data_IF_765154495779
#
_entry.id   IF_765154495779
#
_cell.length_a   1.000
_cell.length_b   1.000
_cell.length_c   1.000
_cell.angle_alpha   90.00
_cell.angle_beta   90.00
_cell.angle_gamma   90.00
#
_symmetry.space_group_name_H-M   'P 1'
#
loop_
_entity.id
_entity.type
_entity.pdbx_description
1 polymer ?
#
# COMPACT_ATOMS: atom_id res chain seq x y z
N UNK A 1 7.97 -14.69 21.11
CA UNK A 1 7.85 -12.93 20.74
C UNK A 1 7.19 -12.90 19.15
N UNK A 2 6.00 -12.08 18.72
CA UNK A 2 5.82 -12.23 17.59
C UNK A 2 6.46 -11.12 17.05
N UNK A 3 6.60 -10.89 15.61
CA UNK A 3 6.95 -10.06 14.87
C UNK A 3 6.08 -9.57 14.30
N UNK A 4 5.33 -8.94 14.19
CA UNK A 4 4.36 -8.31 13.70
C UNK A 4 4.45 -8.13 11.86
N UNK A 5 5.94 -7.54 11.67
CA UNK A 5 5.56 -6.86 10.34
C UNK A 5 5.65 -7.94 9.07
N UNK A 6 5.12 -8.11 8.02
CA UNK A 6 5.22 -8.93 6.92
C UNK A 6 6.80 -8.42 6.29
N UNK A 7 7.53 -8.93 6.70
CA UNK A 7 8.92 -8.79 5.45
C UNK A 7 8.97 -9.48 4.57
N UNK A 8 7.83 -10.53 4.34
CA UNK A 8 7.65 -11.53 3.36
C UNK A 8 7.33 -11.32 2.17
N UNK A 9 5.96 -10.25 2.05
CA UNK A 9 5.09 -10.22 1.03
C UNK A 9 4.75 -11.36 0.42
N UNK A 10 4.62 -11.53 -0.83
CA UNK A 10 4.19 -12.18 -1.47
C UNK A 10 5.81 -13.76 -1.70
N UNK A 11 6.86 -13.04 -1.35
CA UNK A 11 7.93 -14.07 -1.41
C UNK A 11 8.82 -13.71 -3.24
N UNK A 12 9.40 -14.54 -3.28
CA UNK A 12 10.09 -14.89 -5.09
C UNK A 12 9.06 -14.98 -5.99
N UNK A 13 7.78 -15.59 -5.38
CA UNK A 13 6.55 -15.82 -6.32
C UNK A 13 5.32 -15.16 -6.42
N UNK A 14 5.13 -13.84 -6.70
CA UNK A 14 4.22 -13.15 -6.86
C UNK A 14 3.09 -13.84 -7.62
N UNK A 15 1.42 -13.74 -7.39
CA UNK A 15 0.64 -14.14 -7.83
C UNK A 15 0.61 -13.43 -9.34
N UNK A 16 0.40 -14.07 -10.33
CA UNK A 16 0.42 -13.39 -11.26
C UNK A 16 -0.97 -13.01 -11.84
N UNK A 17 -0.83 -11.38 -11.80
CA UNK A 17 -2.20 -10.38 -11.65
C UNK A 17 -3.23 -10.56 -12.62
N UNK A 18 -2.79 -11.30 -13.75
CA UNK A 18 -3.94 -11.27 -14.62
C UNK A 18 -4.63 -10.31 -15.11
N UNK A 19 -4.08 -9.70 -15.21
CA UNK A 19 -4.84 -8.20 -15.77
C UNK A 19 -5.52 -8.18 -16.98
N UNK A 20 -6.94 -7.64 -16.97
CA UNK A 20 -7.91 -7.75 -18.13
C UNK A 20 -6.95 -7.68 -19.81
N UNK A 21 -7.43 -7.83 -20.45
CA UNK A 21 -7.06 -8.52 -21.35
C UNK A 21 -5.67 -8.91 -22.01
N UNK A 22 -5.17 -9.27 -20.43
CA UNK A 22 -3.64 -10.07 -21.18
C UNK A 22 -2.65 -8.45 -20.95
N UNK A 23 -2.99 -7.56 -19.88
CA UNK A 23 -2.23 -6.18 -19.91
C UNK A 23 -1.09 -6.57 -18.94
N UNK A 24 0.29 -5.99 -19.42
CA UNK A 24 1.63 -6.62 -18.62
C UNK A 24 2.18 -5.29 -17.74
N UNK A 25 0.80 -4.53 -17.45
CA UNK A 25 1.31 -3.43 -16.35
C UNK A 25 0.10 -2.50 -16.62
N UNK A 26 -0.70 -2.30 -14.86
CA UNK A 26 -1.73 -1.63 -14.69
C UNK A 26 -1.05 0.19 -14.35
N UNK A 27 -1.35 0.93 -15.44
CA UNK A 27 -0.73 1.92 -14.93
C UNK A 27 -2.16 2.78 -13.99
N UNK A 28 -2.03 3.42 -12.60
CA UNK A 28 -2.96 3.91 -11.93
C UNK A 28 -2.54 5.20 -11.10
N UNK A 29 -3.61 6.13 -12.09
CA UNK A 29 -3.62 7.90 -11.70
C UNK A 29 -3.96 7.99 -10.53
N UNK A 30 -3.43 8.78 -9.59
CA UNK A 30 -4.37 9.46 -8.13
C UNK A 30 -4.30 10.72 -8.61
N UNK A 31 -5.43 11.56 -8.34
CA UNK A 31 -5.09 12.94 -7.95
C UNK A 31 -5.72 13.55 -7.19
N UNK A 32 -4.89 13.95 -5.55
CA UNK A 32 -5.28 14.13 -4.44
C UNK A 32 -5.79 15.49 -4.61
N UNK A 33 -7.21 15.46 -4.04
CA UNK A 33 -7.59 16.83 -4.12
C UNK A 33 -8.14 17.45 -2.27
N UNK A 34 -7.08 17.82 -1.92
CA UNK A 34 -6.89 18.45 -0.57
C UNK A 34 -6.91 19.89 -0.45
N UNK A 35 -7.01 20.97 -1.04
CA UNK A 35 -6.69 22.36 -1.19
C UNK A 35 -8.96 22.71 -0.61
N UNK A 36 -8.42 23.01 0.15
CA UNK A 36 -9.38 23.89 1.13
C UNK A 36 -9.89 22.93 2.70
N UNK A 37 -9.00 21.58 2.25
CA UNK A 37 -9.25 20.93 3.66
C UNK A 37 -8.15 20.48 4.41
N UNK A 38 -6.65 21.59 3.94
CA UNK A 38 -5.43 21.27 4.49
C UNK A 38 -5.85 22.38 6.04
N UNK A 39 -4.73 21.89 6.90
CA UNK A 39 -4.36 23.31 8.43
C UNK A 39 -4.81 24.70 8.13
N UNK A 40 -5.43 24.80 8.85
CA UNK A 40 -6.18 26.56 8.56
C UNK A 40 -6.66 27.18 9.74
N UNK A 41 -6.39 28.36 9.85
CA UNK A 41 -7.11 28.76 11.44
C UNK A 41 -8.65 28.98 10.97
N UNK A 42 -9.10 28.85 9.74
CA UNK A 42 -10.69 29.29 8.87
C UNK A 42 -11.05 27.88 9.27
N UNK A 43 -10.49 26.84 9.17
CA UNK A 43 -11.01 25.35 9.20
C UNK A 43 -11.24 24.87 10.84
N UNK A 44 -10.50 25.92 11.80
CA UNK A 44 -10.84 25.19 13.24
C UNK A 44 -9.25 24.63 13.54
N UNK A 45 -8.52 24.93 12.58
CA UNK A 45 -6.98 24.59 13.56
C UNK A 45 -6.30 25.25 14.08
N UNK A 46 -5.45 24.54 15.13
CA UNK A 46 -4.41 25.67 15.88
C UNK A 46 -3.28 26.87 14.96
N UNK A 47 -2.82 26.15 13.65
CA UNK A 47 -2.00 26.94 13.06
C UNK A 47 -2.19 26.56 11.10
N UNK A 48 -1.51 27.50 10.49
CA UNK A 48 -1.23 27.57 9.22
C UNK A 48 -0.89 26.35 9.04
N UNK A 49 -1.41 25.63 7.28
CA UNK A 49 -0.43 24.76 6.94
C UNK A 49 0.86 25.10 6.08
N UNK A 50 1.56 24.23 6.37
CA UNK A 50 3.25 23.79 6.01
C UNK A 50 3.70 22.88 5.41
N UNK A 51 2.80 21.63 4.78
CA UNK A 51 3.63 21.09 3.87
C UNK A 51 2.61 21.22 2.28
N UNK A 52 3.84 20.22 1.78
CA UNK A 52 3.67 19.94 0.12
C UNK A 52 3.23 21.70 -0.77
N UNK A 53 4.01 22.13 -0.72
CA UNK A 53 3.95 23.52 -1.25
C UNK A 53 5.38 24.28 -1.91
N UNK A 54 5.31 25.13 -2.50
CA UNK A 54 6.57 25.38 -3.11
C UNK A 54 7.49 26.38 -2.49
N UNK A 55 6.92 26.52 -1.01
CA UNK A 55 7.80 27.10 -0.02
C UNK A 55 8.60 26.24 0.23
N UNK A 56 9.83 26.55 0.24
CA UNK A 56 10.82 25.14 0.99
C UNK A 56 10.85 25.87 2.82
N UNK A 57 10.85 24.75 3.55
CA UNK A 57 10.83 24.69 4.60
C UNK A 57 9.95 25.48 5.06
N UNK A 58 9.00 25.91 4.62
CA UNK A 58 7.70 26.35 6.01
C UNK A 58 7.59 25.12 6.55
N UNK A 59 7.11 26.22 7.75
CA UNK A 59 6.71 26.31 9.27
C UNK A 59 5.59 26.49 9.45
N UNK A 60 4.63 25.70 10.18
CA UNK A 60 3.29 26.25 10.56
C UNK A 60 3.15 27.29 11.72
N UNK A 61 2.55 28.37 11.11
CA UNK A 61 2.45 29.76 11.81
C UNK A 61 1.04 29.35 13.20
N UNK A 62 1.65 29.22 14.39
CA UNK A 62 0.45 29.25 15.45
C UNK A 62 -0.48 30.22 15.09
N UNK A 63 -1.89 30.47 15.48
CA UNK A 63 -3.07 31.11 15.47
C UNK A 63 -3.02 32.15 14.60
N UNK A 64 -1.97 31.95 13.16
CA UNK A 64 -2.17 33.03 12.17
C UNK A 64 -2.55 32.20 11.33
N UNK A 65 -2.64 33.06 9.80
CA UNK A 65 -2.68 32.97 8.83
C UNK A 65 -1.81 32.85 7.57
N UNK A 66 -1.37 32.08 6.84
CA UNK A 66 0.06 31.78 6.00
C UNK A 66 -0.80 32.22 4.68
N UNK A 67 -0.68 33.80 4.04
CA UNK A 67 -0.87 33.95 3.16
C UNK A 67 -0.78 33.21 1.48
N UNK A 68 0.71 33.44 1.72
CA UNK A 68 1.41 32.40 0.74
C UNK A 68 0.80 31.24 0.55
N UNK A 69 0.88 30.62 1.72
CA UNK A 69 0.56 28.75 1.60
C UNK A 69 -0.96 28.84 1.38
N UNK A 70 -1.75 29.59 1.73
CA UNK A 70 -3.15 29.46 1.28
C UNK A 70 -3.30 29.73 -0.33
N UNK A 71 -2.93 30.89 -0.36
CA UNK A 71 -2.71 31.34 -2.24
C UNK A 71 -2.18 30.33 -2.89
N UNK A 72 -1.00 29.34 -2.37
CA UNK A 72 -0.39 28.80 -3.17
C UNK A 72 -1.73 27.30 -3.30
N UNK A 73 -2.61 26.61 -2.08
CA UNK A 73 -3.58 25.72 -2.15
C UNK A 73 -4.54 25.83 -3.22
N UNK A 74 -5.18 27.32 -3.38
CA UNK A 74 -5.97 28.15 -4.08
C UNK A 74 -5.58 28.28 -5.44
N UNK A 75 -4.49 27.56 -6.01
CA UNK A 75 -4.06 27.66 -7.12
C UNK A 75 -4.32 26.23 -7.81
N UNK A 76 -4.47 25.05 -6.51
CA UNK A 76 -4.79 23.96 -7.12
C UNK A 76 -6.35 23.51 -7.62
N UNK A 77 -7.05 24.12 -6.70
CA UNK A 77 -8.77 24.02 -6.88
C UNK A 77 -8.86 25.34 -8.32
N UNK A 78 -8.39 26.14 -7.98
CA UNK A 78 -8.76 27.35 -9.06
C UNK A 78 -8.34 26.84 -10.33
N UNK A 79 -7.13 26.58 -10.53
CA UNK A 79 -6.10 26.03 -11.99
C UNK A 79 -5.65 24.82 -12.52
N UNK A 80 -5.14 24.67 -11.38
CA UNK A 80 -3.97 22.85 -11.58
C UNK A 80 -5.48 21.79 -11.93
N UNK A 81 -6.06 22.00 -10.90
CA UNK A 81 -7.35 20.81 -11.32
C UNK A 81 -7.89 21.18 -13.03
N UNK A 82 -8.55 22.00 -12.96
CA UNK A 82 -8.83 22.36 -14.62
C UNK A 82 -7.81 21.89 -15.49
N UNK A 83 -6.47 22.33 -15.75
CA UNK A 83 -5.45 21.59 -16.58
C UNK A 83 -5.44 20.39 -16.12
N UNK A 84 -5.49 19.24 -15.14
CA UNK A 84 -5.28 18.33 -15.36
C UNK A 84 -6.24 17.22 -15.61
N UNK A 85 -7.81 17.81 -15.59
CA UNK A 85 -8.97 17.79 -16.01
C UNK A 85 -9.10 17.34 -17.41
N UNK A 86 -8.89 18.31 -18.56
CA UNK A 86 -8.38 18.75 -19.66
C UNK A 86 -7.20 17.20 -19.93
N UNK A 87 -6.63 17.02 -19.36
CA UNK A 87 -5.56 16.33 -20.01
C UNK A 87 -5.95 14.86 -19.67
N UNK A 88 -6.60 14.43 -18.59
CA UNK A 88 -6.91 13.11 -18.57
C UNK A 88 -8.39 12.75 -19.29
N UNK A 89 -9.12 14.34 -19.41
CA UNK A 89 -10.14 13.50 -20.28
C UNK A 89 -9.87 13.50 -21.71
N UNK A 90 -9.25 14.28 -22.09
CA UNK A 90 -9.10 14.73 -23.35
C UNK A 90 -8.01 13.25 -23.54
N UNK A 91 -7.36 12.93 -23.09
CA UNK A 91 -6.23 11.35 -23.10
C UNK A 91 -7.16 9.97 -23.37
N UNK A 92 -8.57 10.32 -22.49
CA UNK A 92 -9.36 8.95 -22.12
C UNK A 92 -8.97 8.05 -20.91
N UNK A 93 -8.13 8.67 -20.27
CA UNK A 93 -7.67 7.69 -19.12
C UNK A 93 -8.19 8.20 -18.03
N UNK A 94 -9.12 7.59 -17.24
CA UNK A 94 -9.67 7.24 -16.29
C UNK A 94 -8.34 7.64 -15.05
N UNK A 95 -9.07 8.34 -13.92
CA UNK A 95 -8.35 8.35 -12.43
C UNK A 95 -8.65 8.13 -11.51
N UNK A 96 -8.29 7.96 -10.08
CA UNK A 96 -9.10 8.23 -8.74
C UNK A 96 -8.70 9.23 -8.19
N UNK A 97 -9.61 9.87 -7.56
CA UNK A 97 -9.12 11.12 -6.61
C UNK A 97 -9.41 10.77 -5.16
N UNK A 98 -8.40 10.86 -4.64
CA UNK A 98 -8.19 10.91 -2.74
C UNK A 98 -8.90 12.34 -2.72
N UNK A 99 -9.89 12.36 -2.13
CA UNK A 99 -10.66 13.22 -1.80
C UNK A 99 -11.49 13.50 -0.80
N UNK A 100 -10.51 14.61 -0.03
CA UNK A 100 -10.54 14.86 1.28
C UNK A 100 -11.86 15.65 1.69
N UNK A 101 -12.63 15.34 2.12
CA UNK A 101 -14.30 15.39 2.57
C UNK A 101 -14.89 16.76 2.27
N UNK A 102 -13.71 17.50 3.60
CA UNK A 102 -14.02 19.03 3.07
C UNK A 102 -13.54 19.88 2.74
N UNK A 103 -12.60 19.70 1.66
CA UNK A 103 -12.17 19.96 0.49
C UNK A 103 -13.16 19.69 -0.74
N UNK A 104 -14.17 18.59 -0.98
CA UNK A 104 -14.66 18.16 -2.15
C UNK A 104 -15.98 18.92 -1.79
N UNK A 105 -16.25 19.30 -0.31
CA UNK A 105 -17.67 20.33 0.37
C UNK A 105 -17.63 21.46 -0.01
N UNK A 106 -16.83 22.35 -0.46
CA UNK A 106 -15.88 23.75 -0.82
C UNK A 106 -15.77 23.57 -1.86
N UNK A 107 -16.02 22.34 -2.79
CA UNK A 107 -15.19 22.51 -3.88
C UNK A 107 -16.67 21.52 -5.19
N UNK A 108 -18.08 22.22 -5.30
CA UNK A 108 -19.16 21.28 -6.09
C UNK A 108 -18.39 21.68 -7.34
N UNK A 109 -18.41 22.57 -7.89
CA UNK A 109 -17.74 22.82 -9.37
C UNK A 109 -17.15 21.39 -9.90
N UNK A 110 -15.41 21.34 -9.05
CA UNK A 110 -14.77 20.13 -9.47
C UNK A 110 -15.66 18.65 -9.17
N UNK A 111 -16.03 18.77 -8.43
CA UNK A 111 -17.20 17.44 -7.32
C UNK A 111 -17.70 17.07 -8.82
N UNK A 112 -18.38 18.01 -9.60
CA UNK A 112 -20.03 17.24 -10.67
C UNK A 112 -18.43 17.41 -11.57
N UNK A 113 -17.67 18.13 -12.26
CA UNK A 113 -16.41 17.56 -12.98
C UNK A 113 -15.94 16.44 -12.40
N UNK A 114 -15.55 16.04 -11.66
CA UNK A 114 -15.19 14.34 -11.58
C UNK A 114 -16.16 13.57 -11.56
N UNK A 115 -16.87 13.43 -11.21
CA UNK A 115 -17.98 12.54 -11.67
C UNK A 115 -18.66 12.46 -13.26
N UNK A 116 -18.98 13.87 -13.48
CA UNK A 116 -18.96 13.69 -15.37
C UNK A 116 -17.98 12.61 -16.11
N UNK A 117 -17.01 13.06 -15.60
CA UNK A 117 -15.13 12.30 -16.18
C UNK A 117 -15.62 10.92 -16.39
N UNK A 118 -16.40 10.26 -14.82
CA UNK A 118 -16.55 8.69 -14.70
C UNK A 118 -15.74 8.31 -13.68
N UNK A 119 -14.69 9.45 -13.07
CA UNK A 119 -13.46 9.08 -12.25
C UNK A 119 -14.22 8.94 -10.99
N UNK A 120 -13.57 7.88 -10.23
CA UNK A 120 -13.39 7.17 -9.02
C UNK A 120 -13.40 8.44 -7.71
N UNK A 121 -13.90 8.64 -7.15
CA UNK A 121 -13.58 9.41 -5.76
C UNK A 121 -13.83 8.68 -4.69
N UNK A 122 -12.46 8.47 -4.15
CA UNK A 122 -12.11 7.83 -3.02
C UNK A 122 -11.83 8.69 -2.07
N UNK A 123 -11.85 7.94 -0.79
CA UNK A 123 -12.14 9.05 0.63
C UNK A 123 -10.93 9.35 0.96
N UNK A 124 -10.34 10.12 1.13
CA UNK A 124 -8.68 11.48 1.57
C UNK A 124 -9.00 11.72 2.85
N UNK A 125 -9.91 10.88 4.31
CA UNK A 125 -10.53 11.46 5.18
C UNK A 125 -11.06 12.67 5.28
N UNK A 126 -11.11 13.38 6.29
CA UNK A 126 -11.74 14.68 6.67
C UNK A 126 -11.37 15.70 6.18
N UNK A 127 -10.08 15.40 6.92
CA UNK A 127 -9.13 16.89 6.60
C UNK A 127 -7.61 16.23 6.42
N UNK A 128 -7.07 16.89 5.72
CA UNK A 128 -5.26 16.98 5.22
C UNK A 128 -4.58 16.95 6.23
N UNK A 129 -4.53 16.54 7.33
CA UNK A 129 -3.73 16.84 9.03
C UNK A 129 -3.08 15.50 9.16
N UNK A 130 -2.32 15.70 9.81
CA UNK A 130 -1.42 14.38 10.25
C UNK A 130 -2.07 13.75 11.29
N UNK A 131 -1.99 12.18 11.62
CA UNK A 131 -3.22 11.41 11.96
C UNK A 131 -2.09 10.94 13.43
N UNK A 132 -0.68 11.03 13.34
CA UNK A 132 0.14 10.19 14.27
C UNK A 132 -0.16 9.82 15.50
N UNK A 133 -0.19 11.34 16.38
CA UNK A 133 -0.37 11.51 17.79
C UNK A 133 -1.89 11.41 18.07
N UNK A 134 -2.78 11.17 17.02
CA UNK A 134 -4.84 11.48 16.78
C UNK A 134 -5.02 10.35 18.07
N UNK A 135 -5.92 10.69 18.79
CA UNK A 135 -6.39 9.53 19.99
C UNK A 135 -7.12 9.26 18.97
N UNK A 136 -7.25 7.53 19.24
CA UNK A 136 -8.02 6.22 18.47
C UNK A 136 -9.61 6.73 18.81
N UNK A 137 -10.24 7.08 19.77
CA UNK A 137 -12.02 7.60 19.62
C UNK A 137 -11.67 9.25 18.90
N UNK A 138 -10.85 9.85 18.39
CA UNK A 138 -10.99 10.87 17.51
C UNK A 138 -10.75 10.65 16.26
N UNK A 139 -9.43 9.79 15.95
CA UNK A 139 -9.48 9.33 14.60
C UNK A 139 -10.48 8.32 13.81
N UNK A 140 -11.30 7.45 15.21
CA UNK A 140 -12.54 6.92 14.61
C UNK A 140 -13.57 7.96 14.01
N UNK A 141 -13.83 8.33 15.01
CA UNK A 141 -15.47 9.74 15.16
C UNK A 141 -14.48 10.42 13.17
N UNK A 142 -13.29 10.54 13.03
CA UNK A 142 -13.23 11.27 11.77
C UNK A 142 -13.31 10.60 10.54
N UNK A 143 -13.05 9.45 10.82
CA UNK A 143 -13.32 8.36 10.00
C UNK A 143 -14.74 8.14 9.24
N UNK A 144 -15.61 8.26 10.21
CA UNK A 144 -17.30 8.11 10.19
C UNK A 144 -17.67 9.76 9.50
N UNK A 145 -16.99 10.61 10.06
CA UNK A 145 -17.98 11.83 9.55
C UNK A 145 -17.07 11.96 8.28
N UNK A 146 -15.72 11.39 7.65
CA UNK A 146 -15.24 11.38 6.77
C UNK A 146 -15.86 10.95 5.18
N UNK A 147 -16.87 9.91 5.90
CA UNK A 147 -18.03 9.12 5.33
C UNK A 147 -19.17 9.75 5.22
N UNK A 148 -19.60 10.11 5.82
CA UNK A 148 -20.74 10.44 6.34
C UNK A 148 -20.92 12.18 5.14
N UNK A 149 -19.72 13.14 5.77
CA UNK A 149 -19.63 14.40 4.39
C UNK A 149 -19.31 13.74 2.96
N UNK A 150 -18.82 12.89 3.09
CA UNK A 150 -18.41 12.00 1.60
C UNK A 150 -19.78 11.60 0.80
N UNK A 151 -20.38 11.14 1.63
CA UNK A 151 -22.16 10.90 0.76
C UNK A 151 -23.03 11.78 0.33
N UNK A 152 -22.56 12.59 1.83
CA UNK A 152 -23.35 14.12 1.31
C UNK A 152 -23.43 14.78 0.17
N UNK A 153 -21.70 15.04 -0.60
CA UNK A 153 -20.87 15.96 -1.07
C UNK A 153 -21.42 15.49 -2.60
N UNK A 154 -20.59 14.22 -2.36
CA UNK A 154 -20.44 13.10 -3.68
C UNK A 154 -21.83 12.49 -4.34
N UNK A 155 -22.82 11.92 -3.25
CA UNK A 155 -23.78 11.47 -3.10
C UNK A 155 -24.24 9.71 -3.21
N UNK A 156 -22.42 9.26 -3.27
CA UNK A 156 -22.44 7.98 -2.89
C UNK A 156 -21.24 7.95 -2.13
N UNK A 157 -21.22 6.12 -1.12
CA UNK A 157 -19.93 6.44 -0.39
C UNK A 157 -18.88 5.90 -1.34
N UNK A 158 -17.91 6.39 -0.53
CA UNK A 158 -16.27 6.20 -0.85
C UNK A 158 -16.19 4.71 -0.68
N UNK A 159 -15.95 4.25 -2.08
CA UNK A 159 -14.89 2.67 -1.58
C UNK A 159 -13.75 2.10 -1.72
N UNK A 160 -12.98 3.30 -1.78
CA UNK A 160 -11.71 3.23 -1.34
C UNK A 160 -10.93 4.51 0.04
N UNK A 161 -10.34 4.04 0.34
CA UNK A 161 -9.48 4.91 2.00
C UNK A 161 -8.09 5.32 1.50
N UNK A 162 -7.59 6.60 1.74
CA UNK A 162 -6.33 6.86 2.27
C UNK A 162 -5.98 8.11 3.07
N UNK A 163 -5.56 7.42 4.23
CA UNK A 163 -5.13 8.84 5.09
C UNK A 163 -3.72 9.52 4.85
N UNK A 164 -2.66 8.77 4.41
CA UNK A 164 -1.34 9.32 4.01
C UNK A 164 -0.71 9.14 5.21
N UNK A 165 -0.80 10.32 5.93
CA UNK A 165 -0.03 10.79 7.05
C UNK A 165 -0.70 10.28 8.56
N UNK A 166 -1.17 8.87 8.21
CA UNK A 166 -1.67 7.79 9.32
C UNK A 166 -1.31 7.62 10.16
N UNK A 167 -2.05 7.53 11.43
CA UNK A 167 -1.47 7.33 12.94
C UNK A 167 -1.30 5.33 12.64
N UNK A 168 -0.61 4.50 14.17
CA UNK A 168 -0.34 3.36 13.83
C UNK A 168 -1.72 2.81 13.66
N UNK A 169 -3.04 3.15 14.31
CA UNK A 169 -4.56 2.92 14.26
C UNK A 169 -5.01 3.13 12.88
N UNK A 170 -4.48 3.97 12.17
CA UNK A 170 -5.93 4.29 10.80
C UNK A 170 -6.39 2.92 9.86
N UNK A 171 -4.98 1.88 9.68
CA UNK A 171 -5.56 0.93 8.79
C UNK A 171 -6.69 0.44 9.35
N UNK A 172 -5.96 -0.19 10.43
CA UNK A 172 -7.09 -1.22 11.08
C UNK A 172 -8.28 -0.26 11.78
N UNK A 173 -8.43 0.37 11.91
CA UNK A 173 -9.67 1.85 12.05
C UNK A 173 -10.65 2.12 10.82
N UNK A 174 -10.14 1.97 9.59
CA UNK A 174 -10.78 2.34 8.47
C UNK A 174 -11.33 0.59 7.70
N UNK A 175 -10.56 -0.32 8.34
CA UNK A 175 -11.17 -2.02 8.37
C UNK A 175 -12.10 -1.98 9.13
N UNK A 176 -12.35 -1.36 10.18
CA UNK A 176 -13.48 -1.48 11.40
C UNK A 176 -14.48 -0.75 10.95
N UNK A 177 -14.69 0.20 10.15
CA UNK A 177 -15.58 0.90 9.22
C UNK A 177 -16.81 -0.38 8.85
N UNK A 178 -16.09 -0.75 8.17
CA UNK A 178 -16.92 -2.07 7.42
C UNK A 178 -17.17 -2.16 6.04
N UNK A 179 -16.98 -0.61 5.50
CA UNK A 179 -17.37 -1.09 3.80
C UNK A 179 -16.36 -0.10 3.00
N UNK A 180 -15.14 0.02 2.98
CA UNK A 180 -14.14 0.30 1.97
C UNK A 180 -13.96 -1.31 1.52
N UNK A 181 -13.94 -1.05 0.44
CA UNK A 181 -13.45 -2.50 -0.93
C UNK A 181 -11.77 -2.34 -0.52
N UNK A 182 -11.13 -0.93 -0.68
CA UNK A 182 -9.81 -1.17 0.02
C UNK A 182 -9.12 0.02 0.29
N UNK A 183 -8.07 -0.41 1.11
CA UNK A 183 -7.08 0.92 1.97
C UNK A 183 -5.56 0.74 1.43
N UNK A 184 -5.29 2.25 1.12
CA UNK A 184 -4.14 2.71 0.25
C UNK A 184 -2.83 3.05 1.11
N UNK A 185 -3.05 3.12 2.11
CA UNK A 185 -1.99 3.03 3.28
C UNK A 185 -1.02 2.42 3.47
N UNK A 186 -0.73 1.86 2.47
CA UNK A 186 0.89 1.00 2.51
C UNK A 186 1.47 1.28 1.38
N UNK A 187 3.13 0.94 1.50
CA UNK A 187 3.95 1.29 0.42
C UNK A 187 4.56 0.28 -0.09
N UNK A 188 4.20 -0.97 0.17
CA UNK A 188 5.32 -2.22 0.00
C UNK A 188 5.00 -3.54 -0.27
N UNK A 189 4.35 -3.28 -1.61
CA UNK A 189 4.93 -3.78 -2.72
C UNK A 189 3.95 -3.70 -4.12
N UNK A 190 4.51 -4.13 -5.30
CA UNK A 190 4.08 -4.32 -6.47
C UNK A 190 2.40 -4.84 -7.37
N UNK A 191 2.21 -5.13 -6.11
CA UNK A 191 0.51 -5.96 -6.16
C UNK A 191 -0.13 -5.42 -4.85
N UNK A 192 -1.50 -5.73 -5.34
CA UNK A 192 -2.65 -6.15 -4.05
C UNK A 192 -2.24 -6.73 -3.02
N UNK A 193 -2.70 -6.83 -1.83
CA UNK A 193 -2.79 -8.32 -1.13
C UNK A 193 -3.61 -7.90 0.08
N UNK A 194 -4.22 -9.47 0.59
CA UNK A 194 -5.25 -9.23 2.00
C UNK A 194 -4.25 -9.44 3.03
N UNK A 195 -5.18 -8.40 3.84
CA UNK A 195 -4.48 -8.28 5.55
C UNK A 195 -6.09 -8.84 6.42
N UNK A 196 -5.79 -9.25 7.32
CA UNK A 196 -6.74 -9.43 8.32
C UNK A 196 -6.64 -8.44 9.46
N UNK A 197 -7.50 -7.78 9.38
CA UNK A 197 -8.28 -7.42 11.04
C UNK A 197 -9.28 -7.91 11.90
N UNK A 198 -9.17 -9.28 12.81
CA UNK A 198 -10.11 -9.67 13.51
C UNK A 198 -10.52 -10.59 12.20
N UNK A 199 -11.75 -10.80 12.24
CA UNK A 199 -12.99 -11.36 11.27
C UNK A 199 -12.81 -10.36 9.99
N UNK A 200 -12.01 -9.51 10.08
CA UNK A 200 -12.57 -8.56 8.15
C UNK A 200 -11.28 -9.16 7.51
N UNK A 201 -11.30 -9.34 6.40
CA UNK A 201 -10.36 -9.24 5.38
C UNK A 201 -10.46 -7.81 4.73
N UNK A 202 -9.29 -7.29 4.49
CA UNK A 202 -9.38 -6.11 3.62
C UNK A 202 -8.29 -5.59 2.62
N UNK A 203 -8.80 -5.28 1.44
CA UNK A 203 -7.51 -5.79 0.23
C UNK A 203 -6.99 -3.99 0.65
N UNK A 204 -5.37 -4.48 0.47
CA UNK A 204 -4.87 -3.39 0.26
C UNK A 204 -4.17 -3.06 -0.82
N UNK A 205 -4.46 -1.80 -1.24
CA UNK A 205 -3.58 -1.97 -2.65
C UNK A 205 -2.83 -0.87 -2.70
N UNK A 206 -1.31 -0.99 -2.23
CA UNK A 206 -0.26 -0.34 -2.05
C UNK A 206 0.24 1.41 -2.94
N UNK A 207 0.16 2.25 -2.21
CA UNK A 207 0.00 3.37 -3.31
C UNK A 207 2.08 3.79 -3.29
N UNK A 208 2.55 5.05 -3.77
CA UNK A 208 3.53 5.84 -3.70
C UNK A 208 3.91 6.89 -2.80
N UNK A 209 5.15 7.24 -2.60
CA UNK A 209 5.35 8.71 -2.38
C UNK A 209 7.06 8.72 -3.05
N UNK A 210 7.26 7.80 -4.18
CA UNK A 210 8.32 8.33 -5.25
C UNK A 210 8.15 8.39 -6.36
N UNK A 211 6.98 7.55 -6.88
CA UNK A 211 6.34 8.36 -8.29
C UNK A 211 5.07 9.06 -7.81
N UNK A 212 5.70 10.17 -7.45
CA UNK A 212 4.70 11.02 -6.73
C UNK A 212 5.10 12.39 -6.89
N UNK A 213 4.07 13.22 -7.66
CA UNK A 213 4.65 14.98 -8.07
C UNK A 213 4.82 15.62 -6.82
N UNK A 214 4.40 14.90 -5.10
CA UNK A 214 4.94 15.39 -3.75
C UNK A 214 6.38 16.30 -3.59
N UNK A 215 7.39 15.30 -4.43
CA UNK A 215 8.78 14.77 -4.46
C UNK A 215 9.07 17.04 -5.23
N UNK A 216 8.19 16.89 -5.79
CA UNK A 216 8.46 19.05 -6.29
C UNK A 216 8.29 19.26 -4.93
N UNK A 217 7.81 19.29 -3.88
CA UNK A 217 7.76 19.72 -2.58
C UNK A 217 8.62 19.23 -1.62
N UNK A 218 9.62 18.26 -1.28
CA UNK A 218 10.31 17.72 -0.67
C UNK A 218 11.42 17.67 -0.71
N UNK A 219 12.93 17.58 -0.15
CA UNK A 219 14.13 17.68 -0.36
C UNK A 219 14.53 16.07 -0.87
N UNK A 220 15.51 16.04 -1.38
CA UNK A 220 16.24 16.39 -2.30
C UNK A 220 14.93 16.79 -3.62
N UNK A 221 13.82 16.12 -3.78
CA UNK A 221 12.90 16.43 -4.64
C UNK A 221 12.95 16.30 -6.74
N UNK A 222 12.29 16.34 -7.02
CA UNK A 222 12.13 16.73 -8.58
C UNK A 222 12.43 18.38 -8.58
N UNK A 223 13.28 19.21 -9.37
CA UNK A 223 12.96 19.88 -9.91
C UNK A 223 12.59 20.92 -10.76
N UNK A 224 12.66 19.83 -12.21
CA UNK A 224 12.02 20.14 -13.46
C UNK A 224 10.60 18.98 -14.13
N UNK A 225 10.00 18.90 -14.68
CA UNK A 225 8.83 18.21 -15.29
C UNK A 225 9.88 16.89 -15.99
N UNK A 226 10.95 17.54 -16.30
CA UNK A 226 11.93 16.31 -17.14
C UNK A 226 12.29 15.23 -15.81
N UNK A 227 12.45 15.42 -14.88
CA UNK A 227 13.02 14.65 -13.72
C UNK A 227 11.98 13.77 -13.49
N UNK A 228 10.40 14.19 -13.42
CA UNK A 228 9.40 13.35 -12.98
C UNK A 228 9.11 13.09 -14.03
N UNK A 229 8.99 12.71 -15.31
CA UNK A 229 8.79 12.10 -16.92
C UNK A 229 9.80 11.18 -16.64
N UNK A 230 11.28 11.28 -16.43
CA UNK A 230 11.94 10.36 -16.68
C UNK A 230 12.27 9.26 -15.79
N UNK A 231 11.80 9.22 -14.23
CA UNK A 231 11.32 8.59 -13.16
C UNK A 231 10.37 7.89 -13.36
N UNK A 232 9.05 8.40 -13.82
CA UNK A 232 8.05 7.60 -14.55
C UNK A 232 7.84 6.75 -15.41
N UNK A 233 8.58 7.11 -16.44
CA UNK A 233 9.75 6.25 -17.87
C UNK A 233 9.73 5.27 -17.45
N UNK A 234 11.35 5.36 -16.44
CA UNK A 234 12.21 4.38 -16.11
C UNK A 234 11.11 3.19 -15.27
N UNK A 235 10.22 3.46 -14.45
CA UNK A 235 9.39 2.62 -13.23
C UNK A 235 8.35 2.34 -14.15
N UNK A 236 8.22 2.50 -15.34
CA UNK A 236 7.20 2.09 -16.31
C UNK A 236 8.01 1.04 -17.52
N UNK A 237 9.02 1.31 -17.36
CA UNK A 237 10.00 0.51 -18.56
C UNK A 237 10.41 -0.85 -17.73
N UNK A 238 10.50 -0.74 -16.59
CA UNK A 238 11.42 -2.03 -15.68
C UNK A 238 9.94 -2.85 -15.38
N UNK A 239 8.42 -2.12 -15.19
CA UNK A 239 7.46 -3.38 -14.69
C UNK A 239 6.80 -3.62 -15.97
N UNK A 240 7.23 -2.92 -16.95
CA UNK A 240 6.51 -3.26 -18.05
C UNK A 240 7.00 -4.61 -18.66
N UNK A 241 9.10 -4.67 -18.73
CA UNK A 241 9.58 -5.59 -18.51
C UNK A 241 8.97 -6.84 -17.87
N UNK A 242 9.13 -6.51 -16.60
CA UNK A 242 8.59 -7.85 -15.68
C UNK A 242 7.31 -8.71 -16.06
N UNK A 243 6.30 -7.72 -16.20
CA UNK A 243 5.14 -8.09 -17.20
C UNK A 243 5.02 -8.75 -18.93
N UNK A 244 6.01 -8.54 -19.26
CA UNK A 244 6.45 -9.35 -20.34
C UNK A 244 6.98 -10.37 -20.69
N UNK A 245 7.78 -10.39 -18.92
CA UNK A 245 8.17 -12.01 -18.51
C UNK A 245 7.33 -12.98 -17.87
N UNK A 246 6.12 -12.23 -17.97
CA UNK A 246 4.56 -12.94 -17.24
C UNK A 246 5.05 -12.47 -15.68
N UNK A 247 5.27 -11.51 -14.99
CA UNK A 247 5.46 -11.34 -13.74
C UNK A 247 4.92 -9.23 -14.10
N UNK A 248 3.69 -9.39 -14.25
CA UNK A 248 2.58 -8.42 -14.29
C UNK A 248 2.62 -7.49 -12.82
N UNK A 249 2.56 -6.38 -12.59
CA UNK A 249 2.48 -5.45 -11.58
C UNK A 249 1.66 -4.16 -11.96
N UNK A 250 1.31 -3.42 -10.80
CA UNK A 250 0.60 -1.96 -11.00
C UNK A 250 1.80 -1.04 -10.37
N UNK A 251 1.43 -0.09 -11.46
CA UNK A 251 2.37 1.67 -11.01
C UNK A 251 1.60 2.42 -10.60
N UNK A 252 1.30 2.73 -9.65
CA UNK A 252 0.41 3.74 -8.33
C UNK A 252 1.03 5.33 -9.15
N UNK A 253 0.45 6.51 -9.66
CA UNK A 253 1.14 7.25 -9.87
C UNK A 253 0.14 8.69 -9.16
N UNK A 254 0.97 9.27 -7.99
CA UNK A 254 0.63 10.33 -7.05
C UNK A 254 0.70 11.38 -8.06
N UNK A 255 -0.45 12.26 -7.92
CA UNK A 255 -0.82 14.08 -8.66
C UNK A 255 -1.45 14.53 -7.23
N UNK A 256 -0.84 15.92 -7.27
CA UNK A 256 -1.71 17.05 -6.52
C UNK A 256 -1.73 18.11 -7.12
N UNK A 257 -3.02 18.81 -6.82
CA UNK A 257 -3.74 19.68 -8.01
C UNK A 257 -2.57 20.91 -7.99
N UNK A 258 -2.32 21.76 -6.67
CA UNK A 258 -1.33 22.97 -6.39
C UNK A 258 0.54 22.40 -7.04
N UNK A 259 0.83 21.43 -7.01
CA UNK A 259 1.95 20.89 -7.56
C UNK A 259 2.03 21.02 -9.14
N UNK A 260 1.60 19.29 -9.82
CA UNK A 260 1.76 19.13 -10.92
C UNK A 260 1.04 20.03 -11.89
N UNK A 261 0.25 20.29 -11.86
CA UNK A 261 -1.26 21.72 -11.98
C UNK A 261 -0.36 22.47 -12.80
N UNK A 262 0.57 22.59 -11.99
CA UNK A 262 1.75 23.83 -12.55
C UNK A 262 2.57 23.66 -14.34
N UNK A 263 2.04 24.74 -14.83
CA UNK A 263 2.94 24.19 -16.47
C UNK A 263 4.13 23.70 -16.54
N UNK A 264 4.96 24.25 -15.79
CA UNK A 264 6.40 23.71 -16.01
C UNK A 264 6.12 21.99 -15.88
N UNK A 265 5.89 22.12 -14.72
CA UNK A 265 5.64 20.15 -14.07
C UNK A 265 4.74 19.43 -14.26
N UNK A 266 3.90 19.89 -15.21
CA UNK A 266 2.98 19.42 -15.82
C UNK A 266 3.25 19.04 -17.39
N UNK A 267 4.21 19.62 -18.00
CA UNK A 267 4.83 19.42 -19.46
C UNK A 267 5.28 17.74 -19.01
N UNK A 268 6.12 17.31 -17.97
CA UNK A 268 6.60 16.32 -17.55
C UNK A 268 5.10 15.26 -17.76
N UNK A 269 4.54 15.08 -16.98
CA UNK A 269 3.19 14.27 -16.81
C UNK A 269 2.76 14.15 -18.50
N UNK A 270 2.23 15.14 -18.60
CA UNK A 270 2.12 15.06 -20.48
C UNK A 270 3.06 14.50 -21.56
N UNK A 271 3.98 14.60 -21.25
CA UNK A 271 5.04 13.46 -22.05
C UNK A 271 5.18 11.62 -21.35
N UNK A 272 4.91 11.77 -20.62
CA UNK A 272 4.09 10.16 -19.84
C UNK A 272 3.63 9.48 -20.15
N UNK A 273 2.34 10.62 -20.16
CA UNK A 273 1.06 10.24 -20.81
C UNK A 273 1.56 9.56 -22.27
N UNK A 274 1.30 10.30 -23.69
CA UNK A 274 1.78 10.37 -24.57
C UNK A 274 2.85 9.29 -24.56
N UNK A 275 4.14 8.80 -23.63
CA UNK A 275 5.09 7.49 -23.96
C UNK A 275 4.06 6.16 -23.91
N UNK A 276 3.58 6.01 -22.84
CA UNK A 276 2.50 5.01 -22.32
C UNK A 276 1.59 4.90 -23.35
N UNK A 277 0.80 6.12 -23.96
CA UNK A 277 -0.13 5.87 -25.24
C UNK A 277 0.62 4.87 -26.16
N UNK A 278 2.13 4.83 -26.71
CA UNK A 278 2.92 4.30 -27.73
C UNK A 278 3.08 2.81 -27.29
N UNK A 279 2.47 2.34 -26.25
CA UNK A 279 3.07 0.95 -25.96
C UNK A 279 1.36 -0.29 -26.15
N UNK A 280 1.51 -1.12 -26.29
CA UNK A 280 -0.06 -2.02 -26.53
C UNK A 280 0.19 -2.62 -24.95
N UNK A 281 -0.97 -3.06 -24.75
CA UNK A 281 -1.33 -4.02 -23.07
C UNK A 281 -1.03 -3.37 -22.19
N UNK A 282 -0.97 -2.17 -22.28
CA UNK A 282 -1.55 -0.95 -20.90
C UNK A 282 -2.45 -0.79 -20.34
N UNK A 283 -2.99 -1.23 -18.91
CA UNK A 283 -4.04 -1.09 -18.45
C UNK A 283 -4.09 0.31 -17.75
N UNK A 284 -5.18 0.95 -17.97
CA UNK A 284 -5.08 2.39 -17.12
C UNK A 284 -6.88 2.14 -16.24
N UNK A 285 -6.74 1.70 -15.18
CA UNK A 285 -7.82 1.62 -14.55
C UNK A 285 -7.67 2.61 -13.18
N UNK A 286 -8.77 3.13 -12.92
CA UNK A 286 -9.33 3.58 -11.68
C UNK A 286 -8.96 2.31 -10.14
N UNK A 287 -8.83 2.73 -9.05
CA UNK A 287 -8.30 2.15 -7.72
C UNK A 287 -9.70 1.08 -7.71
N UNK A 288 -10.58 1.43 -8.02
CA UNK A 288 -11.56 0.06 -7.53
C UNK A 288 -12.10 -0.72 -8.68
N UNK A 289 -11.53 -0.19 -9.78
CA UNK A 289 -11.45 -1.25 -10.88
C UNK A 289 -10.46 -2.61 -10.70
N UNK A 290 -9.16 -2.18 -9.90
CA UNK A 290 -8.44 -2.62 -9.77
C UNK A 290 -9.07 -3.65 -8.17
N UNK A 291 -9.22 -2.90 -7.52
CA UNK A 291 -9.89 -3.73 -6.44
C UNK A 291 -10.95 -4.83 -6.62
N UNK A 292 -12.23 -4.96 -7.70
CA UNK A 292 -13.06 -5.53 -7.98
C UNK A 292 -12.50 -6.94 -8.95
N UNK A 293 -10.96 -6.47 -9.74
CA UNK A 293 -10.24 -7.49 -10.18
C UNK A 293 -9.61 -8.66 -9.08
N UNK A 294 -8.96 -7.77 -8.52
CA UNK A 294 -8.48 -8.87 -7.21
C UNK A 294 -9.26 -9.67 -6.73
N UNK A 295 -10.15 -8.93 -6.16
CA UNK A 295 -11.33 -9.75 -5.34
C UNK A 295 -11.74 -11.11 -6.11
N UNK A 296 -11.85 -10.81 -7.27
CA UNK A 296 -12.40 -11.71 -8.63
C UNK A 296 -11.72 -12.65 -8.91
N UNK A 297 -10.25 -12.32 -9.00
CA UNK A 297 -9.14 -13.35 -9.67
C UNK A 297 -8.27 -13.84 -8.09
N UNK A 298 -7.95 -13.10 -7.31
CA UNK A 298 -7.39 -13.66 -6.40
C UNK A 298 -7.97 -13.62 -4.87
N UNK A 299 -9.05 -14.18 -4.78
CA UNK A 299 -9.57 -14.31 -3.43
C UNK A 299 -9.05 -14.60 -2.34
N UNK A 300 -9.37 -13.85 -1.06
CA UNK A 300 -8.65 -14.33 0.06
C UNK A 300 -8.69 -15.97 0.34
N UNK A 301 -7.59 -17.00 0.50
CA UNK A 301 -7.69 -18.10 0.57
C UNK A 301 -7.09 -18.55 2.34
N UNK A 302 -8.10 -18.25 3.11
CA UNK A 302 -7.75 -18.15 4.69
C UNK A 302 -7.05 -19.28 4.97
N UNK A 303 -5.54 -19.13 4.88
CA UNK A 303 -4.96 -20.08 5.47
C UNK A 303 -4.13 -19.75 6.96
N UNK A 304 -4.28 -19.96 7.90
CA UNK A 304 -3.48 -20.04 8.79
C UNK A 304 -2.28 -20.33 9.38
N UNK A 305 -1.16 -19.06 9.08
CA UNK A 305 0.21 -19.12 8.85
C UNK A 305 0.81 -19.30 10.39
N UNK A 306 1.82 -20.19 9.80
CA UNK A 306 2.74 -20.62 11.30
C UNK A 306 2.93 -19.36 12.32
N UNK A 307 3.38 -17.62 11.65
CA UNK A 307 2.96 -16.95 12.36
C UNK A 307 2.01 -16.18 13.03
N UNK A 308 0.65 -17.11 13.16
CA UNK A 308 -0.37 -16.66 13.90
C UNK A 308 -0.78 -17.79 14.76
N UNK A 309 -0.05 -19.18 15.18
CA UNK A 309 -0.14 -20.28 15.68
C UNK A 309 0.58 -20.31 16.75
N UNK A 310 -0.32 -20.62 17.80
CA UNK A 310 0.38 -20.55 19.38
C UNK A 310 1.52 -21.89 19.67
N UNK A 311 2.05 -21.69 20.32
CA UNK A 311 3.25 -22.69 20.67
C UNK A 311 2.83 -23.78 20.73
N UNK A 312 1.56 -24.70 21.22
CA UNK A 312 1.05 -25.41 21.24
C UNK A 312 0.77 -26.09 20.05
N UNK A 313 0.07 -25.31 18.98
CA UNK A 313 -0.75 -25.44 17.79
C UNK A 313 0.84 -25.92 16.72
N UNK A 314 1.72 -24.81 16.69
CA UNK A 314 3.20 -24.97 16.28
C UNK A 314 3.22 -26.75 16.70
N UNK A 315 3.41 -27.21 17.64
CA UNK A 315 4.05 -28.02 18.14
C UNK A 315 3.41 -29.24 17.87
N UNK A 316 2.00 -29.16 17.89
CA UNK A 316 1.20 -30.24 17.70
C UNK A 316 1.00 -30.83 16.10
N UNK A 317 0.83 -29.48 15.01
CA UNK A 317 1.72 -29.62 14.05
C UNK A 317 2.90 -30.33 13.12
N UNK A 318 3.95 -29.92 13.84
CA UNK A 318 5.46 -30.00 13.15
C UNK A 318 6.04 -31.27 14.14
N UNK A 319 5.67 -31.45 15.95
CA UNK A 319 6.23 -32.32 16.86
C UNK A 319 6.39 -33.91 16.06
N UNK A 320 5.74 -34.32 15.29
CA UNK A 320 4.84 -35.86 14.79
C UNK A 320 6.14 -36.02 14.06
N UNK A 321 7.18 -34.81 13.04
CA UNK A 321 7.92 -34.89 12.05
C UNK A 321 8.94 -34.94 12.67
N UNK A 322 9.50 -34.73 13.72
CA UNK A 322 10.97 -34.83 14.31
C UNK A 322 11.02 -35.65 16.13
N UNK A 323 9.75 -36.74 16.11
CA UNK A 323 9.86 -37.40 17.28
C UNK A 323 11.45 -37.95 17.39
N UNK A 324 12.02 -38.14 16.57
CA UNK A 324 13.32 -38.37 16.10
C UNK A 324 14.45 -37.30 16.76
N UNK A 325 14.37 -36.17 17.28
CA UNK A 325 15.12 -35.10 18.15
C UNK A 325 14.90 -34.67 18.92
N UNK A 326 14.03 -35.27 20.05
CA UNK A 326 13.26 -34.91 21.36
C UNK A 326 13.58 -33.26 21.49
N UNK A 327 12.47 -32.37 21.80
CA UNK A 327 12.36 -30.94 22.00
C UNK A 327 13.03 -30.34 21.10
N UNK A 328 13.13 -30.18 19.82
CA UNK A 328 13.37 -29.88 18.75
C UNK A 328 12.15 -28.69 18.42
N UNK A 329 11.35 -29.53 18.45
CA UNK A 329 9.90 -28.63 17.63
C UNK A 329 9.41 -27.34 18.73
N UNK A 330 9.94 -27.77 20.28
CA UNK A 330 9.22 -27.17 21.23
C UNK A 330 10.07 -25.87 21.69
N UNK A 331 11.69 -26.29 21.48
CA UNK A 331 12.12 -24.59 21.29
C UNK A 331 12.30 -24.09 20.27
N UNK A 332 11.83 -24.92 18.91
CA UNK A 332 11.19 -23.78 17.78
C UNK A 332 10.31 -22.65 17.69
N UNK A 333 9.28 -23.80 18.57
CA UNK A 333 8.01 -22.78 18.77
C UNK A 333 8.62 -21.70 20.10
N UNK A 334 9.49 -21.63 20.58
CA UNK A 334 9.78 -20.81 21.86
C UNK A 334 10.71 -19.67 21.29
N UNK A 335 11.07 -19.95 19.67
CA UNK A 335 11.89 -18.40 19.00
C UNK A 335 10.63 -17.47 18.63
N UNK A 336 11.62 -16.50 18.60
CA UNK A 336 10.58 -15.29 17.68
C UNK A 336 10.38 -15.81 16.27
N UNK A 337 9.37 -15.51 16.26
CA UNK A 337 8.08 -15.80 14.74
C UNK A 337 7.28 -14.92 14.22
N UNK A 338 7.09 -15.10 12.96
CA UNK A 338 6.31 -13.59 12.10
C UNK A 338 6.03 -14.20 10.97
N UNK A 339 5.51 -13.50 9.88
CA UNK A 339 5.07 -13.94 8.56
C UNK A 339 5.89 -14.41 7.64
N UNK A 340 7.52 -13.65 7.90
CA UNK A 340 8.82 -14.62 7.11
C UNK A 340 8.47 -15.59 7.34
N UNK A 341 7.96 -16.46 8.12
CA UNK A 341 7.95 -17.99 8.59
C UNK A 341 6.96 -18.92 8.30
N UNK A 342 5.86 -17.84 7.39
CA UNK A 342 4.97 -18.62 6.69
C UNK A 342 5.07 -18.90 5.51
N UNK A 343 5.61 -20.10 5.23
CA UNK A 343 6.16 -20.78 4.04
C UNK A 343 7.77 -22.07 4.61
N UNK A 344 7.69 -23.16 3.83
CA UNK A 344 8.42 -23.81 3.97
C UNK A 344 9.69 -23.52 4.82
N UNK A 345 10.92 -22.40 3.99
CA UNK A 345 11.85 -22.00 4.40
C UNK A 345 11.95 -21.69 5.39
N UNK A 346 10.75 -20.67 6.00
CA UNK A 346 10.49 -19.89 7.28
C UNK A 346 10.51 -20.89 8.21
N UNK A 347 9.62 -22.19 8.47
CA UNK A 347 9.31 -23.13 9.55
C UNK A 347 10.94 -23.80 9.70
N UNK A 348 11.64 -24.24 8.39
CA UNK A 348 12.59 -24.69 8.25
C UNK A 348 13.82 -23.88 9.27
N UNK A 349 13.98 -22.56 8.65
CA UNK A 349 14.92 -21.76 9.48
C UNK A 349 14.74 -21.95 11.46
N UNK A 350 13.81 -21.74 11.10
CA UNK A 350 13.36 -22.19 12.82
C UNK A 350 13.48 -23.26 13.43
N UNK A 351 13.12 -24.51 12.97
CA UNK A 351 13.87 -25.63 13.20
C UNK A 351 15.29 -25.86 13.18
N UNK A 352 15.82 -25.30 11.86
CA UNK A 352 17.68 -24.75 11.94
C UNK A 352 18.19 -24.45 13.33
N UNK A 353 17.38 -22.90 13.63
CA UNK A 353 18.25 -22.23 14.79
C UNK A 353 17.56 -22.36 15.78
N UNK A 354 16.70 -23.71 15.96
CA UNK A 354 16.65 -24.27 17.14
C UNK A 354 17.33 -25.41 17.57
N UNK A 355 17.87 -26.23 16.19
CA UNK A 355 18.78 -27.45 16.61
C UNK A 355 19.86 -26.72 16.71
N UNK A 356 20.45 -25.73 16.36
CA UNK A 356 21.96 -24.97 15.99
C UNK A 356 22.08 -24.67 17.65
N UNK A 357 21.39 -24.44 19.09
CA UNK A 357 21.08 -23.89 20.11
C UNK A 357 21.25 -25.04 20.75
N UNK A 358 21.08 -26.71 20.34
CA UNK A 358 20.91 -27.57 21.30
C UNK A 358 22.75 -28.08 21.02
N UNK A 359 23.48 -28.67 22.26
CA UNK A 359 24.24 -29.04 22.67
C UNK A 359 24.81 -29.98 21.83
N UNK A 360 25.92 -30.25 21.39
CA UNK A 360 26.24 -31.60 20.85
C UNK A 360 25.47 -32.96 21.25
N UNK A 361 25.99 -33.30 22.89
CA UNK A 361 25.05 -34.25 23.30
C UNK A 361 23.80 -34.77 23.34
N UNK A 362 23.05 -33.04 22.85
CA UNK A 362 21.40 -33.01 22.45
C UNK A 362 20.94 -33.54 20.77
N UNK A 363 22.52 -33.37 20.30
CA UNK A 363 22.07 -33.41 18.59
C UNK A 363 23.11 -34.55 17.68
N UNK A 364 23.67 -35.02 17.81
CA UNK A 364 24.69 -35.96 17.88
C UNK A 364 24.41 -37.26 17.79
N UNK A 365 23.43 -37.93 18.72
CA UNK A 365 22.43 -39.35 18.50
C UNK A 365 22.14 -39.60 17.40
N UNK A 366 21.30 -37.95 17.00
CA UNK A 366 20.61 -38.20 15.53
C UNK A 366 21.71 -38.08 13.94
N UNK A 367 23.01 -37.48 13.99
CA UNK A 367 23.92 -37.81 13.18
C UNK A 367 24.58 -38.57 13.05
N UNK A 368 24.40 -40.02 14.09
CA UNK A 368 25.39 -40.89 13.93
C UNK A 368 24.57 -41.96 12.48
N UNK A 369 23.08 -41.85 12.57
CA UNK A 369 22.62 -42.70 11.62
C UNK A 369 21.87 -42.05 10.35
N UNK A 370 23.07 -41.43 9.81
CA UNK A 370 22.90 -40.13 8.82
C UNK A 370 24.10 -40.68 7.43
N UNK A 371 24.25 -41.00 6.61
CA UNK A 371 26.01 -41.09 5.97
C UNK A 371 26.44 -40.49 5.65
N UNK A 372 27.97 -39.96 6.25
CA UNK A 372 28.59 -39.06 5.84
C UNK A 372 28.60 -37.62 6.53
N UNK A 373 28.40 -37.51 7.88
CA UNK A 373 27.24 -36.82 8.34
C UNK A 373 27.97 -35.17 8.95
N UNK A 374 27.77 -34.41 8.75
CA UNK A 374 28.21 -32.87 9.23
C UNK A 374 26.75 -32.24 9.60
N UNK A 375 26.66 -31.43 10.66
CA UNK A 375 25.47 -30.90 11.29
C UNK A 375 24.39 -30.10 10.02
N UNK A 376 24.99 -29.83 8.76
CA UNK A 376 24.26 -29.63 7.78
C UNK A 376 23.57 -30.51 7.08
N UNK A 377 23.82 -31.65 6.74
CA UNK A 377 23.01 -33.23 6.74
C UNK A 377 21.95 -33.27 7.35
N UNK A 378 21.38 -32.84 8.85
CA UNK A 378 20.54 -32.95 9.51
C UNK A 378 19.65 -31.34 9.64
N UNK A 379 19.70 -30.62 8.89
CA UNK A 379 19.27 -29.24 8.30
C UNK A 379 18.36 -29.68 6.71
N UNK A 380 19.23 -30.62 5.97
CA UNK A 380 18.71 -30.44 4.68
C UNK A 380 17.16 -32.03 5.09
N UNK A 381 17.63 -32.68 5.99
CA UNK A 381 16.52 -33.53 6.58
C UNK A 381 15.27 -32.96 6.88
N UNK A 382 15.50 -32.07 7.64
CA UNK A 382 14.97 -31.09 8.40
C UNK A 382 13.87 -30.44 7.50
N UNK A 383 14.61 -29.63 6.14
CA UNK A 383 13.41 -28.79 4.81
C UNK A 383 12.92 -29.76 4.47
N UNK A 384 13.52 -31.44 3.90
CA UNK A 384 12.31 -32.12 3.05
C UNK A 384 11.43 -32.82 4.18
N UNK A 385 11.63 -32.92 5.15
CA UNK A 385 10.45 -33.22 6.39
C UNK A 385 9.10 -31.83 6.61
N UNK A 386 9.31 -30.69 6.24
CA UNK A 386 8.63 -29.65 6.38
C UNK A 386 8.27 -29.75 5.09
N UNK A 387 8.82 -29.75 4.14
CA UNK A 387 8.19 -29.59 2.34
C UNK A 387 6.97 -30.54 2.16
N UNK A 388 7.03 -32.24 2.71
CA UNK A 388 6.30 -32.93 3.08
C UNK A 388 4.85 -32.62 3.86
N UNK A 389 5.08 -31.53 5.46
CA UNK A 389 4.19 -31.21 5.57
C UNK A 389 3.10 -30.12 4.90
N UNK A 390 3.98 -29.30 4.35
CA UNK A 390 3.22 -28.41 3.42
C UNK A 390 2.57 -28.90 2.20
N UNK A 391 2.97 -30.00 1.80
CA UNK A 391 2.57 -30.74 0.11
C UNK A 391 1.26 -31.31 0.80
N UNK A 392 0.51 -31.16 1.97
CA UNK A 392 -0.89 -31.88 2.51
C UNK A 392 -1.79 -30.71 2.41
N UNK A 393 -1.16 -29.36 2.32
CA UNK A 393 -2.43 -28.38 2.58
C UNK A 393 -2.42 -28.08 1.52
N UNK A 394 -2.36 -28.05 0.13
CA UNK A 394 -2.14 -27.81 -1.47
C UNK A 394 -3.12 -28.66 -1.63
#
# INVERSE_FOLDING_TARGET
>A
MIYERNMRGYGQHAPDAKWPGGAKIAVQFVLNYEEGGENCILHGDAASEAFLSDIPGAAQWPGQRHWNMESIYEYGARAGFWRLHRLFTGAGIPLTIYGVATALARSPEQVDAMKRAGWEIASHGLKWVEHKDMPEAEERAAIAEAVRLHIEVVGERPRGWYTGRCSLNTVRLAAEEGGFDYISDTYDDDLPHWVEFGDREQLIIPYTLEANDMRFATAPGYITGEQFFQYLKDSFDMLYAEGQEGMAKMLSIGLHCRLIGRPGKLAGLKRFIEYIQGFEDVWCPRRIDIAEHWRKTHPNRQTVGVSKMSDEAFVSRFGALFTDIPGLVERAAGLERGPAHDCVIGVHSLLCRALRQMSEAEALPHLADLPGTTRQSLEDVLLDRVKQEFATDA
#
